data_IF_308231914336
#
_entry.id   IF_308231914336
#
_cell.length_a   1.000
_cell.length_b   1.000
_cell.length_c   1.000
_cell.angle_alpha   90.00
_cell.angle_beta   90.00
_cell.angle_gamma   90.00
#
_symmetry.space_group_name_H-M   'P 1'
#
loop_
_entity.id
_entity.type
_entity.pdbx_description
1 polymer ?
#
# COMPACT_ATOMS: atom_id res chain seq x y z
N UNK A 1 12.59 -19.98 6.46
CA UNK A 1 13.13 -19.16 5.01
C UNK A 1 11.52 -18.81 4.52
N UNK A 2 11.20 -17.45 4.24
CA UNK A 2 9.63 -16.89 3.68
C UNK A 2 9.70 -16.90 2.32
N UNK A 3 9.34 -16.65 1.32
CA UNK A 3 9.20 -16.09 -0.05
C UNK A 3 9.36 -14.86 0.57
N UNK A 4 9.76 -14.17 -0.75
CA UNK A 4 10.12 -12.38 -0.96
C UNK A 4 8.05 -11.67 -1.83
N UNK A 5 7.38 -13.24 -2.43
CA UNK A 5 5.98 -13.01 -2.22
C UNK A 5 5.39 -13.02 -1.44
N UNK A 6 5.36 -13.87 -0.14
CA UNK A 6 4.85 -13.69 1.06
C UNK A 6 5.10 -12.75 1.36
N UNK A 7 6.61 -12.53 2.10
CA UNK A 7 6.73 -11.21 3.08
C UNK A 7 6.15 -9.74 2.29
N UNK A 8 5.96 -9.49 0.73
CA UNK A 8 5.90 -8.38 -0.40
C UNK A 8 3.91 -8.69 0.24
N UNK A 9 3.68 -9.83 0.13
CA UNK A 9 1.77 -9.54 0.32
C UNK A 9 1.23 -9.19 1.83
N UNK A 10 2.52 -9.86 2.93
CA UNK A 10 1.73 -9.53 4.11
C UNK A 10 2.54 -7.77 4.63
N UNK A 11 3.71 -7.52 3.94
CA UNK A 11 3.71 -6.14 3.95
C UNK A 11 2.78 -4.94 3.32
N UNK A 12 2.33 -5.24 2.26
CA UNK A 12 1.15 -4.53 1.77
C UNK A 12 0.22 -4.60 2.47
N UNK A 13 -0.62 -5.54 2.61
CA UNK A 13 -1.59 -5.92 4.05
C UNK A 13 -1.81 -5.04 4.61
N UNK A 14 -0.93 -4.79 5.50
CA UNK A 14 -0.36 -4.29 7.13
C UNK A 14 -0.36 -2.54 6.44
N UNK A 15 0.06 -2.45 5.27
CA UNK A 15 0.31 -0.98 4.97
C UNK A 15 -0.93 -0.65 4.26
N UNK A 16 -1.21 -1.14 3.42
CA UNK A 16 -2.40 -0.71 2.84
C UNK A 16 -3.63 -0.68 3.96
N UNK A 17 -3.73 -1.52 5.06
CA UNK A 17 -5.19 -1.20 6.16
C UNK A 17 -4.69 -0.49 6.73
N UNK A 18 -3.49 0.61 7.11
CA UNK A 18 -2.96 1.46 7.90
C UNK A 18 -3.01 2.69 6.89
N UNK A 19 -3.05 2.70 5.59
CA UNK A 19 -3.23 3.69 4.91
C UNK A 19 -4.93 4.18 4.53
N UNK A 20 -5.23 2.94 4.28
CA UNK A 20 -6.92 2.60 4.28
C UNK A 20 -7.79 3.53 5.14
N UNK A 21 -7.46 3.23 6.64
CA UNK A 21 -7.79 3.17 8.17
C UNK A 21 -7.20 4.57 7.98
N UNK A 22 -5.82 5.35 7.87
CA UNK A 22 -6.07 6.36 8.43
C UNK A 22 -6.95 7.81 7.03
N UNK A 23 -7.00 7.05 5.63
CA UNK A 23 -7.99 7.85 4.86
C UNK A 23 -9.47 8.11 5.46
N UNK A 24 -10.01 6.91 6.08
CA UNK A 24 -11.07 6.86 5.83
C UNK A 24 -11.48 7.50 7.40
N UNK A 25 -10.15 7.55 8.77
CA UNK A 25 -10.33 8.33 9.77
C UNK A 25 -10.41 9.83 9.30
N UNK A 26 -10.02 10.26 8.13
CA UNK A 26 -9.39 11.63 8.06
C UNK A 26 -10.97 11.89 7.20
N UNK A 27 -11.68 10.83 6.46
CA UNK A 27 -12.73 10.98 5.71
C UNK A 27 -14.14 11.36 7.03
N UNK A 28 -14.27 10.76 7.89
CA UNK A 28 -14.78 10.45 9.11
C UNK A 28 -14.86 11.84 9.30
N UNK A 29 -13.53 12.00 10.16
CA UNK A 29 -13.87 13.40 10.98
C UNK A 29 -14.33 14.63 11.22
N UNK A 30 -15.19 15.59 11.74
CA UNK A 30 -16.10 16.44 12.07
C UNK A 30 -15.34 17.24 10.60
N UNK A 31 -16.29 18.10 10.59
CA UNK A 31 -16.00 18.86 8.85
C UNK A 31 -15.02 20.39 10.32
N UNK A 32 -15.52 20.31 11.26
CA UNK A 32 -15.05 22.01 12.05
C UNK A 32 -13.75 21.45 12.66
N UNK A 33 -13.28 20.90 12.38
CA UNK A 33 -11.70 20.23 12.99
C UNK A 33 -10.55 21.12 12.20
N UNK A 34 -9.26 20.95 12.73
CA UNK A 34 -8.19 21.58 12.55
C UNK A 34 -7.27 20.91 11.47
N UNK A 35 -8.33 20.32 10.59
CA UNK A 35 -7.78 19.29 9.08
C UNK A 35 -7.03 20.48 8.23
N UNK A 36 -6.40 19.54 7.74
CA UNK A 36 -5.49 20.39 6.41
C UNK A 36 -6.77 20.97 5.02
N UNK A 37 -6.88 22.03 4.98
CA UNK A 37 -7.85 22.66 3.94
C UNK A 37 -7.88 21.77 2.44
N UNK A 38 -6.45 21.06 2.20
CA UNK A 38 -6.49 20.05 0.72
C UNK A 38 -7.54 18.87 0.83
N UNK A 39 -7.32 18.25 1.77
CA UNK A 39 -8.45 17.60 1.90
C UNK A 39 -10.00 17.81 2.31
N UNK A 40 -10.49 18.86 2.94
CA UNK A 40 -11.76 19.55 2.48
C UNK A 40 -13.01 19.16 1.84
N UNK A 41 -12.13 19.17 0.47
CA UNK A 41 -13.11 18.51 -0.41
C UNK A 41 -13.88 17.67 -0.29
N UNK A 42 -12.78 16.65 -0.61
CA UNK A 42 -12.82 15.08 -0.23
C UNK A 42 -13.81 15.07 0.74
N UNK A 43 -13.66 15.60 2.02
CA UNK A 43 -14.53 15.22 2.73
C UNK A 43 -16.00 15.58 3.36
N UNK A 44 -16.13 17.09 2.65
CA UNK A 44 -17.57 17.24 2.43
C UNK A 44 -18.25 15.89 1.40
N UNK A 45 -17.73 16.21 0.14
CA UNK A 45 -18.12 15.05 -1.01
C UNK A 45 -18.60 13.89 0.49
N UNK A 46 -17.98 13.12 0.94
CA UNK A 46 -18.30 12.17 1.66
C UNK A 46 -19.08 12.05 2.49
N UNK A 47 -19.41 12.79 3.42
CA UNK A 47 -20.50 13.25 3.73
C UNK A 47 -21.76 13.44 3.68
N UNK A 48 -21.54 14.43 2.13
CA UNK A 48 -23.02 14.66 0.90
C UNK A 48 -23.60 13.53 0.64
N UNK A 49 -22.73 12.89 0.60
CA UNK A 49 -23.49 11.55 -0.34
C UNK A 49 -23.57 10.17 0.66
N UNK A 50 -24.73 9.73 0.04
CA UNK A 50 -25.40 8.75 0.08
C UNK A 50 -24.90 7.02 -0.15
N UNK A 51 -25.60 6.05 0.69
CA UNK A 51 -24.53 4.56 1.31
C UNK A 51 -23.95 4.55 -0.68
N UNK A 52 -24.47 4.90 -2.07
CA UNK A 52 -23.49 4.40 -3.39
C UNK A 52 -22.87 5.65 -3.64
N UNK A 53 -22.45 6.95 -2.90
CA UNK A 53 -21.57 7.62 -3.53
C UNK A 53 -20.50 7.49 -2.40
N UNK A 54 -21.06 7.19 -1.09
CA UNK A 54 -20.04 6.69 -0.48
C UNK A 54 -19.12 5.05 -1.00
N UNK A 55 -19.65 4.25 -1.21
CA UNK A 55 -19.24 3.10 -2.31
C UNK A 55 -18.07 3.65 -3.36
N UNK A 56 -18.56 4.40 -3.89
CA UNK A 56 -17.30 5.09 -4.75
C UNK A 56 -16.88 5.47 -4.69
N UNK A 57 -16.54 6.28 -3.46
CA UNK A 57 -15.00 7.20 -2.44
C UNK A 57 -14.33 5.97 -1.89
N UNK A 58 -14.93 4.72 -1.27
CA UNK A 58 -14.43 3.69 -0.89
C UNK A 58 -13.59 3.18 -1.77
N UNK A 59 -13.93 2.86 -2.83
CA UNK A 59 -13.57 2.15 -3.99
C UNK A 59 -11.77 3.49 -4.43
N UNK A 60 -12.61 4.62 -4.53
CA UNK A 60 -11.05 5.64 -4.82
C UNK A 60 -9.83 5.48 -3.85
N UNK A 61 -10.76 5.50 -2.76
CA UNK A 61 -9.29 5.05 -1.65
C UNK A 61 -8.84 4.35 -2.02
N UNK A 62 -8.88 3.14 -2.02
CA UNK A 62 -8.55 1.79 -2.25
C UNK A 62 -7.53 1.76 -3.59
N UNK A 63 -8.25 2.18 -4.32
CA UNK A 63 -7.36 2.82 -5.70
C UNK A 63 -6.28 3.75 -5.50
N UNK A 64 -6.48 4.68 -4.83
CA UNK A 64 -5.28 5.66 -4.32
C UNK A 64 -4.17 4.94 -3.72
N UNK A 65 -4.57 4.46 -2.49
CA UNK A 65 -3.99 3.41 -1.57
C UNK A 65 -3.22 2.40 -2.27
N UNK A 66 -3.40 1.57 -3.48
CA UNK A 66 -2.69 0.94 -4.23
C UNK A 66 -1.19 1.67 -4.83
N UNK A 67 -1.81 2.81 -5.71
CA UNK A 67 -0.96 3.73 -6.49
C UNK A 67 0.07 4.10 -5.48
N UNK A 68 -0.20 5.03 -4.34
CA UNK A 68 0.65 5.28 -3.49
C UNK A 68 1.93 4.42 -3.02
N UNK A 69 1.33 3.00 -2.63
CA UNK A 69 2.31 1.98 -2.51
C UNK A 69 3.12 1.78 -3.63
N UNK A 70 2.52 1.39 -4.61
CA UNK A 70 3.39 0.96 -6.06
C UNK A 70 4.40 2.03 -6.20
N UNK A 71 3.94 3.32 -6.42
CA UNK A 71 5.07 4.59 -6.57
C UNK A 71 5.80 4.41 -5.57
N UNK A 72 5.62 4.25 -3.90
CA UNK A 72 6.81 3.72 -3.31
C UNK A 72 7.44 2.54 -3.98
N UNK A 73 7.12 1.55 -4.11
CA UNK A 73 8.18 0.39 -4.54
C UNK A 73 8.94 0.10 -5.82
N UNK A 74 8.08 1.59 -6.86
CA UNK A 74 9.07 1.92 -8.02
C UNK A 74 10.52 2.84 -7.60
N UNK A 75 10.38 3.59 -6.40
CA UNK A 75 10.96 4.09 -6.40
C UNK A 75 12.20 3.01 -5.49
N UNK A 76 12.09 2.47 -4.62
CA UNK A 76 12.39 1.06 -3.73
C UNK A 76 13.64 0.75 -5.16
N UNK A 77 12.77 0.14 -5.93
CA UNK A 77 13.38 -0.41 -7.33
C UNK A 77 14.42 0.59 -7.80
N UNK A 78 14.42 1.17 -8.32
CA UNK A 78 15.09 2.54 -9.03
C UNK A 78 16.62 3.21 -7.91
N UNK A 79 16.38 3.28 -6.41
CA UNK A 79 17.33 3.12 -5.75
C UNK A 79 18.30 1.33 -5.01
N UNK A 80 17.67 1.00 -5.60
CA UNK A 80 17.94 -0.69 -5.05
C UNK A 80 19.83 -0.76 -5.47
N UNK A 81 20.61 -1.03 -4.76
CA UNK A 81 21.61 -1.49 -5.43
C UNK A 81 21.83 -2.97 -4.82
N UNK A 82 22.81 -3.63 -5.85
CA UNK A 82 23.35 -5.26 -5.49
C UNK A 82 24.23 -4.64 -5.60
N UNK A 83 24.91 -5.92 -4.06
CA UNK A 83 26.62 -6.02 -4.44
C UNK A 83 27.07 -7.49 -4.39
N UNK A 84 27.77 -8.46 -5.34
CA UNK A 84 28.03 -9.38 -5.82
C UNK A 84 26.66 -10.32 -5.48
N UNK A 85 25.43 -9.40 -6.24
CA UNK A 85 24.21 -10.41 -5.76
C UNK A 85 23.70 -10.29 -5.05
N UNK A 86 23.59 -9.74 -3.80
CA UNK A 86 23.39 -9.77 -3.06
C UNK A 86 22.58 -8.19 -2.54
N UNK A 87 21.16 -8.10 -2.69
CA UNK A 87 20.51 -6.96 -1.96
C UNK A 87 21.10 -5.96 -1.47
N UNK A 88 21.56 -4.75 -1.69
CA UNK A 88 22.50 -4.48 -0.37
C UNK A 88 21.28 -3.10 0.48
N UNK A 89 19.92 -3.44 -0.15
CA UNK A 89 18.85 -2.96 0.98
C UNK A 89 18.48 -3.28 2.50
N UNK A 90 19.61 -3.49 3.61
CA UNK A 90 19.03 -3.89 4.54
C UNK A 90 17.92 -3.88 5.45
N UNK A 91 17.36 -2.22 5.29
CA UNK A 91 16.92 -1.69 5.96
C UNK A 91 15.93 -0.87 6.19
N UNK A 92 14.66 -1.52 5.45
CA UNK A 92 13.29 -1.19 5.45
C UNK A 92 12.45 -1.96 6.07
N UNK A 93 12.62 -3.09 6.07
CA UNK A 93 11.97 -4.80 5.98
C UNK A 93 12.41 -5.86 7.05
N UNK A 94 12.17 -5.72 8.49
CA UNK A 94 12.32 -6.48 9.19
C UNK A 94 10.93 -6.57 10.33
N UNK A 95 9.85 -7.07 9.42
CA UNK A 95 8.50 -7.20 9.96
C UNK A 95 8.72 -7.73 11.05
N UNK A 96 8.05 -7.13 12.95
CA UNK A 96 8.73 -7.94 13.95
C UNK A 96 8.22 -9.47 14.01
N UNK A 97 7.20 -9.88 12.77
CA UNK A 97 6.71 -11.19 12.25
C UNK A 97 7.62 -12.09 11.88
N UNK A 98 8.82 -11.72 11.56
CA UNK A 98 9.53 -12.35 10.71
C UNK A 98 11.09 -12.32 11.49
N UNK A 99 11.78 -13.03 12.18
CA UNK A 99 13.10 -13.14 12.95
C UNK A 99 14.17 -13.86 12.16
N UNK A 100 13.55 -14.34 10.87
CA UNK A 100 14.60 -14.35 9.67
C UNK A 100 14.70 -13.75 8.32
N UNK A 101 15.65 -13.30 7.91
CA UNK A 101 15.65 -12.88 6.65
C UNK A 101 15.26 -13.19 5.34
N UNK A 102 14.72 -12.26 4.93
CA UNK A 102 14.19 -12.48 3.67
C UNK A 102 15.13 -12.80 2.39
N UNK A 103 14.93 -14.04 1.72
CA UNK A 103 15.73 -13.94 0.90
C UNK A 103 15.47 -13.24 -0.65
N UNK A 104 15.75 -12.60 -0.82
CA UNK A 104 15.37 -11.78 -2.04
C UNK A 104 16.20 -11.91 -3.38
N UNK A 105 15.93 -12.39 -4.42
CA UNK A 105 16.76 -12.92 -5.84
C UNK A 105 17.17 -11.18 -6.54
N UNK A 106 18.10 -11.51 -7.18
CA UNK A 106 18.82 -10.38 -7.97
C UNK A 106 17.98 -9.77 -8.87
N UNK A 107 17.47 -10.51 -9.84
CA UNK A 107 16.68 -9.77 -10.80
C UNK A 107 14.90 -9.56 -10.63
N UNK A 108 14.68 -9.31 -9.61
CA UNK A 108 13.56 -9.12 -9.16
C UNK A 108 12.80 -8.05 -8.97
N UNK A 109 11.75 -7.09 -9.49
CA UNK A 109 11.81 -5.98 -9.07
C UNK A 109 10.22 -6.35 -8.01
N UNK A 110 10.31 -5.46 -7.05
CA UNK A 110 9.23 -5.54 -5.74
C UNK A 110 8.38 -4.83 -6.32
N UNK A 111 8.17 -3.69 -7.60
CA UNK A 111 7.05 -3.40 -8.24
C UNK A 111 6.43 -4.42 -9.07
N UNK A 112 6.87 -5.42 -9.82
CA UNK A 112 6.54 -6.35 -10.73
C UNK A 112 5.49 -7.39 -10.09
N UNK A 113 6.24 -7.61 -8.53
CA UNK A 113 5.55 -8.48 -7.63
C UNK A 113 3.84 -7.88 -7.19
N UNK A 114 4.26 -6.36 -6.52
CA UNK A 114 3.42 -5.89 -6.30
C UNK A 114 2.08 -5.41 -7.55
N UNK A 115 2.45 -5.60 -8.37
CA UNK A 115 1.80 -5.33 -9.76
C UNK A 115 0.49 -6.87 -9.73
N UNK A 116 1.63 -7.87 -9.81
CA UNK A 116 0.66 -9.35 -9.94
C UNK A 116 0.14 -9.29 -8.48
N UNK A 117 -0.04 -8.93 -7.19
CA UNK A 117 -0.65 -9.41 -6.23
C UNK A 117 -1.77 -8.70 -6.38
N UNK A 118 -1.60 -7.36 -6.42
CA UNK A 118 -2.80 -6.39 -6.75
C UNK A 118 -3.80 -6.89 -7.92
N UNK A 119 -3.31 -7.57 -8.54
CA UNK A 119 -3.89 -8.30 -9.93
C UNK A 119 -4.83 -9.82 -9.54
N UNK A 120 -4.14 -9.95 -8.72
CA UNK A 120 -4.72 -11.26 -8.28
C UNK A 120 -5.77 -11.01 -7.22
N UNK A 121 -5.69 -9.48 -6.22
CA UNK A 121 -6.93 -9.48 -5.28
C UNK A 121 -8.07 -8.95 -6.96
N UNK A 122 -8.29 -8.53 -7.80
CA UNK A 122 -8.96 -8.29 -8.29
C UNK A 122 -9.78 -9.11 -9.03
N UNK A 123 -9.31 -10.20 -8.91
CA UNK A 123 -9.64 -11.62 -9.55
C UNK A 123 -11.04 -12.22 -8.49
N UNK A 124 -12.05 -12.02 -9.21
CA UNK A 124 -13.08 -13.13 -8.43
C UNK A 124 -12.39 -14.31 -8.15
N UNK A 125 -12.21 -14.93 -6.91
CA UNK A 125 -11.99 -16.36 -6.78
C UNK A 125 -12.79 -17.18 -7.57
N UNK A 126 -12.09 -17.92 -8.46
CA UNK A 126 -13.21 -18.87 -9.57
C UNK A 126 -13.59 -20.37 -8.83
#
# INVERSE_FOLDING_TARGET
>A
MISIYQYLNDYMADRREETVNYFFTLLEAPLDNDFPEEFMFFRKLYHEKSGEGKKYINKTVIEITNKIILDHFEKLDKIRVLENGKDMFPLFFTPKKYNEGVFIPENMSFCEIIRELIQEEKQPLR
#
